data_IF_214293394132
#
_entry.id   IF_214293394132
#
_cell.length_a   1.000
_cell.length_b   1.000
_cell.length_c   1.000
_cell.angle_alpha   90.00
_cell.angle_beta   90.00
_cell.angle_gamma   90.00
#
_symmetry.space_group_name_H-M   'P 1'
#
loop_
_entity.id
_entity.type
_entity.pdbx_description
1 polymer ?
#
# COMPACT_ATOMS: atom_id res chain seq x y z
N UNK A 1 6.11 16.12 20.50
CA UNK A 1 7.07 15.76 19.53
C UNK A 1 7.42 17.18 18.68
N UNK A 2 8.57 17.80 18.88
CA UNK A 2 8.89 18.69 17.51
C UNK A 2 9.59 18.14 16.68
N UNK A 3 8.68 18.78 15.34
CA UNK A 3 9.19 18.03 13.87
C UNK A 3 10.83 19.22 13.96
N UNK A 4 11.68 18.81 13.67
CA UNK A 4 12.98 19.39 13.11
C UNK A 4 13.19 19.42 12.11
N UNK A 5 12.65 19.98 10.62
CA UNK A 5 13.24 20.15 9.61
C UNK A 5 14.19 21.45 9.15
N UNK A 6 13.65 21.87 7.51
CA UNK A 6 14.67 22.60 6.68
C UNK A 6 14.34 23.92 7.66
N UNK A 7 15.65 24.61 8.07
CA UNK A 7 16.10 25.92 8.70
C UNK A 7 15.38 26.06 9.93
N UNK A 8 14.76 25.00 11.24
CA UNK A 8 14.50 24.10 12.35
C UNK A 8 12.85 24.81 12.27
N UNK A 9 12.14 24.74 10.95
CA UNK A 9 10.93 24.78 11.12
C UNK A 9 10.09 23.17 10.73
N UNK A 10 9.32 22.73 11.53
CA UNK A 10 8.25 21.75 11.67
C UNK A 10 7.83 21.08 9.86
N UNK A 11 8.93 21.91 8.92
CA UNK A 11 8.30 21.00 8.13
C UNK A 11 9.44 19.49 7.73
N UNK A 12 8.36 18.76 7.22
CA UNK A 12 9.41 16.95 6.75
C UNK A 12 10.38 17.54 5.68
N UNK A 13 11.36 16.91 5.65
CA UNK A 13 12.54 16.91 4.84
C UNK A 13 11.66 15.76 3.74
N UNK A 14 12.03 16.60 2.11
CA UNK A 14 11.33 16.09 1.30
C UNK A 14 12.19 14.97 0.45
N UNK A 15 11.51 13.43 0.80
CA UNK A 15 12.19 12.18 0.70
C UNK A 15 11.62 12.00 -0.45
N UNK A 16 11.74 11.09 -1.83
CA UNK A 16 11.53 10.39 -2.44
C UNK A 16 9.97 9.61 -1.99
N UNK A 17 9.28 9.46 -3.19
CA UNK A 17 7.82 8.78 -2.85
C UNK A 17 8.04 7.46 -4.43
N UNK A 18 8.28 6.45 -3.96
CA UNK A 18 7.76 5.39 -4.45
C UNK A 18 6.82 4.94 -4.52
N UNK A 19 6.28 4.68 -6.10
CA UNK A 19 4.83 4.38 -6.08
C UNK A 19 4.54 3.20 -6.63
N UNK A 20 4.13 2.09 -6.45
CA UNK A 20 4.15 0.92 -7.09
C UNK A 20 2.95 0.59 -7.97
N UNK A 21 2.21 0.07 -8.55
CA UNK A 21 0.99 0.00 -9.33
C UNK A 21 1.14 -1.49 -9.89
N UNK A 22 -0.33 -2.31 -9.17
CA UNK A 22 -0.02 -4.06 -9.95
C UNK A 22 -1.35 -4.07 -10.79
N UNK A 23 -1.29 -5.25 -11.19
CA UNK A 23 -2.24 -5.73 -12.26
C UNK A 23 -4.10 -4.78 -11.48
N UNK A 24 -4.57 -4.96 -12.72
CA UNK A 24 -6.17 -4.58 -12.24
C UNK A 24 -6.80 -5.39 -12.01
N UNK A 25 -7.36 -5.95 -10.60
CA UNK A 25 -8.49 -6.78 -10.26
C UNK A 25 -9.95 -7.08 -11.08
N UNK A 26 -10.03 -7.64 -11.78
CA UNK A 26 -11.55 -7.11 -12.83
C UNK A 26 -12.67 -7.73 -11.76
N UNK A 27 -13.35 -6.87 -11.63
CA UNK A 27 -14.67 -6.81 -11.52
C UNK A 27 -15.80 -7.11 -12.40
N UNK A 28 -16.56 -8.46 -11.80
CA UNK A 28 -17.71 -8.98 -12.79
C UNK A 28 -18.72 -7.96 -12.63
N UNK A 29 -19.53 -7.32 -13.89
CA UNK A 29 -20.79 -6.80 -13.61
C UNK A 29 -21.72 -7.59 -13.52
N UNK A 30 -22.51 -7.17 -13.08
CA UNK A 30 -23.91 -7.68 -11.83
C UNK A 30 -24.14 -7.64 -10.82
N UNK A 31 -24.96 -7.99 -10.39
CA UNK A 31 -25.39 -7.68 -8.48
C UNK A 31 -24.55 -8.60 -7.26
N UNK A 32 -23.25 -7.78 -7.17
CA UNK A 32 -22.84 -7.82 -6.49
C UNK A 32 -23.22 -7.25 -5.20
N UNK A 33 -24.81 -8.13 -4.98
CA UNK A 33 -25.18 -8.14 -3.36
C UNK A 33 -25.37 -9.36 -2.85
N UNK A 34 -23.43 -10.21 -2.72
CA UNK A 34 -23.08 -10.76 -1.93
C UNK A 34 -22.05 -10.94 -1.29
N UNK A 35 -22.10 -10.86 0.26
CA UNK A 35 -20.91 -9.70 1.22
C UNK A 35 -19.94 -11.20 0.69
N UNK A 36 -20.21 -12.52 0.75
CA UNK A 36 -19.23 -13.44 0.58
C UNK A 36 -18.22 -13.31 -0.93
N UNK A 37 -18.86 -12.76 -1.72
CA UNK A 37 -17.97 -12.57 -3.33
C UNK A 37 -17.32 -10.68 -2.82
N UNK A 38 -17.39 -9.98 -2.06
CA UNK A 38 -16.95 -8.98 -1.90
C UNK A 38 -15.52 -9.58 -0.99
N UNK A 39 -15.99 -10.32 -0.26
CA UNK A 39 -14.42 -11.03 1.30
C UNK A 39 -13.68 -11.79 0.49
N UNK A 40 -14.02 -12.81 -0.77
CA UNK A 40 -13.10 -13.30 -1.46
C UNK A 40 -12.35 -12.11 -2.70
N UNK A 41 -12.82 -11.45 -2.82
CA UNK A 41 -12.02 -10.39 -3.88
C UNK A 41 -11.09 -9.30 -3.09
N UNK A 42 -11.65 -9.24 -1.47
CA UNK A 42 -11.09 -8.65 -0.59
C UNK A 42 -9.63 -9.56 -0.02
N UNK A 43 -9.89 -10.54 0.10
CA UNK A 43 -8.68 -11.71 0.25
C UNK A 43 -7.53 -11.96 -0.25
N UNK A 44 -8.42 -11.36 -1.85
CA UNK A 44 -7.50 -11.46 -3.12
C UNK A 44 -6.74 -10.64 -3.61
N UNK A 45 -6.60 -9.06 -3.10
CA UNK A 45 -6.52 -8.33 -2.80
C UNK A 45 -5.28 -7.88 -2.45
N UNK A 46 -5.75 -7.84 -0.86
CA UNK A 46 -4.80 -8.35 0.02
C UNK A 46 -3.77 -8.90 -0.12
N UNK A 47 -4.00 -10.07 -0.38
CA UNK A 47 -2.35 -10.95 -0.91
C UNK A 47 -2.14 -10.63 -1.82
N UNK A 48 -1.95 -9.88 -3.08
CA UNK A 48 -1.70 -9.47 -3.93
C UNK A 48 -1.08 -7.86 -3.56
N UNK A 49 -1.56 -7.14 -2.87
CA UNK A 49 -0.62 -5.74 -2.42
C UNK A 49 0.68 -6.40 -1.34
N UNK A 50 0.46 -7.40 -0.58
CA UNK A 50 0.92 -7.86 0.18
C UNK A 50 2.45 -8.58 -0.32
N UNK A 51 2.06 -9.18 -1.38
CA UNK A 51 3.59 -9.72 -2.56
C UNK A 51 3.65 -8.36 -2.80
N UNK A 52 3.04 -7.51 -4.01
CA UNK A 52 4.06 -7.15 -4.16
C UNK A 52 4.83 -6.08 -3.51
N UNK A 53 4.33 -5.62 -2.17
CA UNK A 53 4.96 -4.66 -1.39
C UNK A 53 6.50 -5.57 -1.39
N UNK A 54 6.45 -6.91 -0.63
CA UNK A 54 7.46 -7.95 -0.63
C UNK A 54 8.32 -7.82 -1.83
N UNK A 55 8.12 -7.60 -2.77
CA UNK A 55 9.19 -7.75 -3.80
C UNK A 55 9.50 -6.29 -4.13
N UNK A 56 9.22 -5.50 -3.83
CA UNK A 56 9.47 -4.04 -3.86
C UNK A 56 9.95 -3.19 -2.87
N UNK A 57 9.91 -3.43 -1.77
CA UNK A 57 10.55 -3.28 -0.37
C UNK A 57 11.51 -3.25 -0.42
N UNK A 58 12.53 -4.26 -0.58
CA UNK A 58 13.84 -4.44 -0.74
C UNK A 58 14.89 -3.08 -2.19
N UNK A 59 14.09 -2.68 -3.15
CA UNK A 59 14.64 -2.48 -3.69
C UNK A 59 14.47 -0.46 -3.38
N UNK A 60 13.55 -0.57 -2.58
CA UNK A 60 13.74 1.66 -1.97
C UNK A 60 13.95 1.26 -0.66
N UNK A 61 15.03 0.11 -0.68
CA UNK A 61 15.48 0.69 0.89
C UNK A 61 14.44 0.58 1.90
N UNK A 62 13.42 0.11 2.17
CA UNK A 62 12.46 0.23 2.90
C UNK A 62 11.95 -1.46 3.53
N UNK A 63 12.80 -2.11 3.81
CA UNK A 63 13.20 -3.62 4.36
C UNK A 63 13.19 -3.73 5.19
N UNK A 64 13.32 -2.83 6.35
CA UNK A 64 12.10 -3.29 7.84
C UNK A 64 11.15 -2.59 7.91
N UNK A 65 10.51 -2.31 7.30
CA UNK A 65 9.25 -1.97 7.80
C UNK A 65 8.18 -2.70 7.06
N UNK A 66 7.35 -3.06 8.03
CA UNK A 66 5.99 -3.94 8.07
C UNK A 66 5.05 -3.46 7.16
N UNK A 67 4.05 -3.85 6.30
CA UNK A 67 2.83 -3.56 5.26
C UNK A 67 1.85 -3.56 6.60
N UNK A 68 1.23 -2.25 7.07
CA UNK A 68 0.13 -2.13 7.92
C UNK A 68 -1.41 -1.95 6.89
N UNK A 69 -2.18 -2.98 7.58
CA UNK A 69 -3.59 -3.00 6.24
C UNK A 69 -4.54 -2.73 7.38
N UNK A 70 -5.56 -1.95 7.39
CA UNK A 70 -6.73 -1.45 8.66
C UNK A 70 -7.83 -2.16 7.84
#
# INVERSE_FOLDING_TARGET
MLFWGRWGTPIPHQKPMTLVVGKPVPVPAGEASLDAAVQKMHAEFIATVERLYELHKCGVGVSAVPLLIM
#
